data_IF_523809134211
#
_entry.id   IF_523809134211
#
_cell.length_a   1.000
_cell.length_b   1.000
_cell.length_c   1.000
_cell.angle_alpha   90.00
_cell.angle_beta   90.00
_cell.angle_gamma   90.00
#
_symmetry.space_group_name_H-M   'P 1'
#
loop_
_entity.id
_entity.type
_entity.pdbx_description
1 polymer ?
#
# COMPACT_ATOMS: atom_id res chain seq x y z
N UNK A 1 -4.86 -9.95 -11.89
CA UNK A 1 -5.82 -10.14 -11.01
C UNK A 1 -6.14 -8.76 -10.01
N UNK A 2 -6.21 -7.90 -9.99
CA UNK A 2 -5.86 -6.95 -9.28
C UNK A 2 -6.78 -7.55 -7.77
N UNK A 3 -6.62 -7.89 -6.69
CA UNK A 3 -6.91 -8.57 -5.46
C UNK A 3 -7.85 -7.06 -4.75
N UNK A 4 -8.27 -6.68 -4.71
CA UNK A 4 -9.25 -5.15 -3.71
C UNK A 4 -8.28 -5.72 -2.37
N UNK A 5 -7.78 -4.67 -2.51
CA UNK A 5 -6.89 -3.93 -0.64
C UNK A 5 -8.26 -3.52 -0.01
N UNK A 6 -9.14 -3.98 0.81
CA UNK A 6 -9.89 -3.35 2.25
C UNK A 6 -9.55 -2.82 3.09
N UNK A 7 -8.48 -2.08 2.99
CA UNK A 7 -7.56 -1.34 3.90
C UNK A 7 -8.27 -0.25 4.77
N UNK A 8 -9.35 0.50 4.59
CA UNK A 8 -9.64 1.76 5.09
C UNK A 8 -11.20 1.18 5.57
N UNK A 9 -11.17 1.98 7.18
CA UNK A 9 -12.23 1.35 7.45
C UNK A 9 -13.04 2.49 8.19
N UNK A 10 -13.84 2.61 7.73
CA UNK A 10 -15.29 3.77 9.22
C UNK A 10 -16.43 2.77 9.28
N UNK A 11 -16.13 3.15 11.18
CA UNK A 11 -17.43 2.70 11.87
C UNK A 11 -17.94 3.50 12.92
N UNK A 12 -18.78 3.79 13.57
CA UNK A 12 -19.31 4.45 14.35
C UNK A 12 -18.56 3.78 16.03
N UNK A 13 -18.47 4.66 16.97
CA UNK A 13 -17.75 4.60 18.75
C UNK A 13 -18.69 3.25 19.11
N UNK A 14 -20.24 3.09 19.03
CA UNK A 14 -20.90 2.48 19.37
C UNK A 14 -20.49 0.58 18.97
N UNK A 15 -20.03 0.67 17.59
CA UNK A 15 -19.53 -0.53 17.05
C UNK A 15 -18.17 -0.65 17.33
N UNK A 16 -17.32 -0.11 18.06
CA UNK A 16 -16.15 -0.14 17.87
C UNK A 16 -15.71 -0.20 19.62
N UNK A 17 -17.15 -0.02 20.63
CA UNK A 17 -16.32 -0.09 21.91
C UNK A 17 -15.84 -1.41 22.53
N UNK A 18 -16.35 -2.24 21.87
CA UNK A 18 -16.40 -3.71 22.10
C UNK A 18 -15.83 -4.59 21.45
N UNK A 19 -15.02 -3.96 20.70
CA UNK A 19 -13.82 -4.85 19.88
C UNK A 19 -12.70 -4.14 20.02
N UNK A 20 -11.56 -5.22 19.81
CA UNK A 20 -10.04 -4.66 19.78
C UNK A 20 -9.85 -3.99 17.97
N UNK A 21 -9.02 -3.60 17.98
CA UNK A 21 -8.53 -2.99 17.03
C UNK A 21 -8.08 -4.10 16.11
N UNK A 22 -7.37 -5.04 16.57
CA UNK A 22 -6.40 -6.14 15.89
C UNK A 22 -7.30 -6.73 15.16
N UNK A 23 -8.50 -7.27 15.91
CA UNK A 23 -9.87 -7.85 15.10
C UNK A 23 -10.66 -7.04 14.30
N UNK A 24 -10.63 -5.97 14.51
CA UNK A 24 -10.98 -4.76 12.98
C UNK A 24 -10.49 -5.50 11.80
N UNK A 25 -8.56 -5.35 12.14
CA UNK A 25 -7.39 -5.07 11.16
C UNK A 25 -7.85 -6.44 10.37
N UNK A 26 -7.39 -7.60 11.44
CA UNK A 26 -7.74 -9.02 10.99
C UNK A 26 -9.23 -9.65 9.89
N UNK A 27 -9.82 -8.68 10.38
CA UNK A 27 -11.47 -8.69 9.43
C UNK A 27 -10.87 -8.56 8.02
N UNK A 28 -9.68 -7.42 7.68
CA UNK A 28 -10.18 -7.32 6.19
C UNK A 28 -9.24 -8.45 5.50
N UNK A 29 -8.42 -9.11 6.02
CA UNK A 29 -7.34 -10.24 5.08
C UNK A 29 -8.56 -11.20 5.00
N UNK A 30 -9.62 -11.62 5.65
CA UNK A 30 -10.80 -12.20 5.50
C UNK A 30 -12.26 -11.74 5.01
N UNK A 31 -12.32 -11.55 3.53
CA UNK A 31 -13.78 -10.53 3.23
C UNK A 31 -14.80 -11.64 3.43
N UNK A 32 -15.03 -12.65 3.88
CA UNK A 32 -16.59 -13.19 4.38
C UNK A 32 -16.31 -12.37 6.23
N UNK A 33 -15.35 -11.93 6.39
CA UNK A 33 -15.95 -11.26 7.95
C UNK A 33 -16.07 -9.47 7.35
N UNK A 34 -16.46 -9.07 6.32
CA UNK A 34 -16.30 -7.89 5.87
C UNK A 34 -18.05 -7.46 6.39
N UNK A 35 -18.15 -7.16 7.40
CA UNK A 35 -19.98 -6.87 7.60
C UNK A 35 -20.26 -5.20 7.24
N UNK A 36 -21.31 -4.93 6.10
CA UNK A 36 -21.36 -3.72 5.85
C UNK A 36 -21.09 -3.35 4.34
N UNK A 37 -21.62 -2.41 4.10
CA UNK A 37 -21.41 -2.05 2.38
C UNK A 37 -19.98 -1.48 2.53
N UNK A 38 -19.85 -2.24 1.11
CA UNK A 38 -18.02 -1.88 0.59
C UNK A 38 -18.63 -0.31 -0.04
N UNK A 39 -17.10 0.54 -0.38
CA UNK A 39 -17.19 1.33 -1.27
C UNK A 39 -16.09 1.24 -2.02
N UNK A 40 -16.51 0.38 -3.50
CA UNK A 40 -15.75 0.34 -4.80
C UNK A 40 -14.60 1.55 -4.78
N UNK A 41 -13.58 1.55 -5.16
CA UNK A 41 -12.88 2.78 -5.53
C UNK A 41 -12.58 4.45 -4.78
N UNK A 42 -13.31 3.69 -3.03
CA UNK A 42 -13.09 4.78 -2.30
C UNK A 42 -11.69 5.01 -1.43
N UNK A 43 -10.35 4.81 -2.22
CA UNK A 43 -9.35 5.42 -2.01
C UNK A 43 -8.13 4.90 -3.03
N UNK A 44 -7.25 5.55 -2.29
CA UNK A 44 -5.60 5.20 -2.97
C UNK A 44 -4.59 4.43 -1.65
N UNK A 45 -3.87 3.54 -2.19
CA UNK A 45 -2.87 3.00 -1.46
C UNK A 45 -1.45 3.37 -1.76
N UNK A 46 -0.58 4.32 -1.40
CA UNK A 46 0.47 4.77 -1.18
C UNK A 46 1.13 4.62 -0.97
N UNK A 47 1.92 2.64 -1.30
CA UNK A 47 2.64 2.33 -0.44
C UNK A 47 3.89 2.14 -1.25
N UNK A 48 5.22 2.54 -0.60
CA UNK A 48 6.27 2.92 -1.21
C UNK A 48 6.80 4.04 -1.96
N UNK A 49 6.09 5.25 -2.03
CA UNK A 49 6.38 6.29 -2.60
C UNK A 49 7.60 7.16 -1.80
N UNK A 50 8.12 7.72 -2.89
CA UNK A 50 9.40 8.33 -2.92
C UNK A 50 10.83 7.47 -3.14
N UNK A 51 10.86 7.09 -4.07
CA UNK A 51 12.02 6.28 -4.52
C UNK A 51 12.98 5.31 -3.19
N UNK A 52 13.62 5.00 -3.89
CA UNK A 52 14.96 3.49 -3.01
C UNK A 52 15.10 4.50 -1.46
N UNK A 53 15.37 5.15 -1.01
CA UNK A 53 15.83 6.03 0.31
C UNK A 53 14.65 5.99 1.30
N UNK A 54 13.05 6.66 0.41
CA UNK A 54 12.41 6.20 1.41
C UNK A 54 11.49 4.78 1.16
N UNK A 55 12.02 4.22 0.73
CA UNK A 55 11.09 2.58 1.06
C UNK A 55 12.58 2.08 2.05
N UNK A 56 13.93 2.13 1.72
CA UNK A 56 14.51 1.93 2.95
C UNK A 56 13.97 2.31 4.49
N UNK A 57 13.37 3.39 4.51
CA UNK A 57 13.40 4.35 5.60
C UNK A 57 12.16 3.23 6.43
N UNK A 58 11.61 3.20 5.55
CA UNK A 58 10.16 2.23 5.96
C UNK A 58 10.48 1.38 6.13
N UNK A 59 11.25 0.61 5.41
CA UNK A 59 11.04 -0.67 6.08
C UNK A 59 11.65 -1.47 7.27
N UNK A 60 13.04 0.35 7.42
CA UNK A 60 13.75 0.13 8.63
C UNK A 60 13.10 0.38 10.26
N UNK A 61 11.64 0.84 9.66
CA UNK A 61 10.84 1.31 10.49
C UNK A 61 9.28 0.87 10.79
N UNK A 62 9.12 0.19 9.86
CA UNK A 62 7.88 -0.49 10.36
C UNK A 62 7.97 -1.89 11.04
N UNK A 63 6.71 -2.09 12.10
CA UNK A 63 6.37 -3.36 12.54
C UNK A 63 6.95 -4.71 12.04
N UNK A 64 6.86 -4.69 10.79
CA UNK A 64 7.54 -6.24 10.11
C UNK A 64 9.16 -6.17 10.46
N UNK A 65 9.37 -6.46 11.36
CA UNK A 65 10.96 -6.78 11.35
C UNK A 65 11.88 -7.89 10.65
N UNK A 66 11.14 -8.78 10.39
CA UNK A 66 11.15 -9.60 9.78
C UNK A 66 12.26 -9.00 8.20
N UNK A 67 11.26 -8.59 7.49
CA UNK A 67 11.60 -7.86 6.62
C UNK A 67 13.09 -6.63 6.95
N UNK A 68 13.41 -6.29 7.63
CA UNK A 68 14.43 -5.50 8.24
C UNK A 68 15.70 -6.31 8.38
N UNK A 69 16.04 -6.83 6.86
CA UNK A 69 17.02 -7.33 6.93
C UNK A 69 18.68 -7.41 5.21
N UNK A 70 19.33 -7.59 5.51
CA UNK A 70 20.53 -7.14 4.17
C UNK A 70 20.13 -7.53 3.12
N UNK A 71 19.55 -8.89 2.62
CA UNK A 71 19.10 -9.18 1.77
C UNK A 71 18.22 -7.80 0.55
N UNK A 72 17.37 -8.06 1.72
CA UNK A 72 16.02 -7.03 1.15
C UNK A 72 16.69 -5.84 0.95
N UNK A 73 17.10 -5.25 1.92
CA UNK A 73 17.78 -3.91 2.01
C UNK A 73 18.76 -3.49 0.49
N UNK A 74 19.67 -4.67 0.27
CA UNK A 74 20.26 -4.76 -1.15
C UNK A 74 19.58 -4.78 -2.40
N UNK A 75 18.67 -5.25 -2.38
CA UNK A 75 17.69 -6.02 -3.48
C UNK A 75 16.59 -4.67 -3.83
N UNK A 76 16.44 -3.86 -3.21
CA UNK A 76 15.81 -2.58 -3.26
C UNK A 76 15.69 -2.11 -4.62
N UNK A 77 16.88 -1.15 -5.11
CA UNK A 77 17.33 -0.47 -6.20
C UNK A 77 16.73 -1.97 -7.53
N UNK A 78 17.51 -2.69 -7.54
CA UNK A 78 17.05 -3.96 -8.73
C UNK A 78 15.65 -4.07 -8.74
N UNK A 79 14.98 -4.32 -7.30
CA UNK A 79 13.82 -4.55 -7.53
C UNK A 79 12.63 -3.77 -7.64
N UNK A 80 12.68 -2.42 -7.56
CA UNK A 80 12.17 -1.41 -7.90
C UNK A 80 12.32 -1.12 -9.75
N UNK A 81 13.38 -1.31 -9.67
CA UNK A 81 13.66 -0.92 -11.05
C UNK A 81 13.42 -1.86 -12.05
N UNK A 82 13.13 -3.19 -12.03
CA UNK A 82 12.44 -4.33 -12.28
C UNK A 82 11.16 -4.74 -12.27
N UNK A 83 10.32 -3.66 -11.45
CA UNK A 83 9.01 -4.06 -11.33
C UNK A 83 9.09 -5.34 -10.49
N UNK A 84 9.51 -5.82 -10.01
CA UNK A 84 9.29 -7.06 -8.68
C UNK A 84 8.92 -6.63 -7.14
N UNK A 85 8.09 -7.77 -6.87
CA UNK A 85 7.54 -7.60 -5.06
C UNK A 85 9.26 -7.40 -4.30
N UNK A 86 9.18 -6.11 -3.33
CA UNK A 86 10.47 -5.97 -2.67
C UNK A 86 10.79 -7.46 -1.48
N UNK A 87 9.91 -8.20 -1.09
CA UNK A 87 9.58 -9.06 -0.33
C UNK A 87 10.77 -10.98 -0.63
N UNK A 88 10.57 -10.22 -2.67
CA UNK A 88 10.41 -11.96 -2.96
C UNK A 88 9.41 -12.84 -2.80
N UNK A 89 7.98 -12.39 -3.09
CA UNK A 89 7.02 -12.79 -2.94
C UNK A 89 6.84 -13.13 -4.89
N UNK A 90 6.03 -14.24 -5.16
CA UNK A 90 6.57 -13.92 -6.68
C UNK A 90 4.80 -13.69 -7.41
N UNK A 91 5.27 -12.11 -7.04
CA UNK A 91 4.31 -10.75 -7.76
C UNK A 91 5.26 -9.84 -8.21
N UNK A 92 4.37 -9.08 -9.72
CA UNK A 92 5.55 -8.59 -10.58
C UNK A 92 4.54 -7.04 -10.35
N UNK A 93 4.39 -6.01 -10.45
CA UNK A 93 4.13 -4.61 -10.60
C UNK A 93 4.18 -4.24 -12.06
N UNK A 94 3.30 -3.95 -12.61
CA UNK A 94 2.67 -2.95 -14.17
C UNK A 94 2.77 -1.75 -13.46
N UNK A 95 3.84 -0.74 -14.57
CA UNK A 95 4.11 0.17 -14.60
C UNK A 95 2.77 1.01 -15.57
N UNK A 96 2.18 1.71 -14.79
CA UNK A 96 0.67 2.71 -15.67
C UNK A 96 1.30 4.21 -15.59
N UNK A 97 0.70 4.83 -17.08
CA UNK A 97 0.26 6.10 -16.54
C UNK A 97 -0.23 6.86 -16.09
N UNK A 98 0.14 7.48 -15.55
CA UNK A 98 -0.15 8.83 -14.71
C UNK A 98 -2.17 9.62 -14.96
N UNK A 99 -1.45 8.84 -16.51
CA UNK A 99 -2.99 9.62 -17.56
C UNK A 99 -4.06 8.35 -17.28
N UNK A 100 -3.77 7.35 -17.68
CA UNK A 100 -4.36 6.05 -17.62
C UNK A 100 -5.22 5.77 -16.29
N UNK A 101 -4.79 6.39 -15.53
CA UNK A 101 -5.28 5.88 -13.99
C UNK A 101 -6.13 6.89 -12.90
N UNK A 102 -7.07 6.58 -13.03
CA UNK A 102 -8.01 7.31 -11.90
C UNK A 102 -7.49 7.77 -10.57
N UNK A 103 -6.19 8.80 -10.57
CA UNK A 103 -5.38 9.10 -9.74
C UNK A 103 -6.43 10.33 -8.95
N UNK A 104 -5.86 10.46 -7.59
CA UNK A 104 -6.68 12.15 -6.96
C UNK A 104 -6.46 13.01 -7.86
N UNK A 105 -7.20 13.69 -8.03
CA UNK A 105 -6.98 15.29 -8.79
C UNK A 105 -6.24 15.80 -8.57
N UNK A 106 -5.71 15.87 -6.82
CA UNK A 106 -4.35 16.90 -6.45
C UNK A 106 -3.17 16.38 -6.85
N UNK A 107 -3.21 14.89 -7.28
CA UNK A 107 -2.07 14.46 -7.77
C UNK A 107 -1.55 14.62 -9.45
N UNK A 108 -3.10 14.61 -9.95
CA UNK A 108 -2.84 14.96 -11.35
C UNK A 108 -2.44 16.62 -12.09
N UNK A 109 -2.76 17.62 -11.14
CA UNK A 109 -2.83 19.07 -11.07
C UNK A 109 -1.60 19.40 -10.56
N UNK A 110 -0.68 18.75 -9.89
CA UNK A 110 0.71 18.27 -9.09
C UNK A 110 2.02 17.91 -9.47
N UNK A 111 1.90 17.37 -10.81
CA UNK A 111 2.75 16.12 -10.91
C UNK A 111 4.46 16.98 -11.11
N UNK A 112 4.43 17.83 -11.51
CA UNK A 112 5.60 18.75 -11.80
C UNK A 112 6.31 18.55 -10.07
N UNK A 113 5.34 18.78 -9.31
CA UNK A 113 6.07 18.84 -7.68
C UNK A 113 6.13 17.50 -6.95
N UNK A 114 5.48 17.03 -7.56
CA UNK A 114 5.31 15.54 -7.15
C UNK A 114 6.01 14.39 -7.63
N UNK A 115 6.96 14.88 -9.15
CA UNK A 115 7.81 14.06 -10.01
C UNK A 115 8.86 13.37 -9.07
N UNK A 116 9.21 13.93 -7.99
CA UNK A 116 10.11 12.99 -6.50
C UNK A 116 9.54 11.29 -6.56
N UNK A 117 8.70 11.71 -6.37
CA UNK A 117 7.32 10.68 -5.69
C UNK A 117 6.86 9.36 -6.34
N UNK A 118 7.11 10.17 -7.80
CA UNK A 118 6.25 9.12 -9.13
C UNK A 118 7.86 8.39 -10.27
N UNK A 119 7.81 7.16 -10.11
CA UNK A 119 8.74 6.54 -10.92
C UNK A 119 8.19 7.08 -12.72
#
# INVERSE_FOLDING_TARGET
MTDNWFGTRVATYKYLKDKTLDGIREATEDKSRITGPVVDGGGWHFSYFGGEEMIKHKITSFSHTEHNNKKILSSISDNVENNVDLFGRNVYFKVISIEDSEYPQYILDHQEKLSHLIK
#
